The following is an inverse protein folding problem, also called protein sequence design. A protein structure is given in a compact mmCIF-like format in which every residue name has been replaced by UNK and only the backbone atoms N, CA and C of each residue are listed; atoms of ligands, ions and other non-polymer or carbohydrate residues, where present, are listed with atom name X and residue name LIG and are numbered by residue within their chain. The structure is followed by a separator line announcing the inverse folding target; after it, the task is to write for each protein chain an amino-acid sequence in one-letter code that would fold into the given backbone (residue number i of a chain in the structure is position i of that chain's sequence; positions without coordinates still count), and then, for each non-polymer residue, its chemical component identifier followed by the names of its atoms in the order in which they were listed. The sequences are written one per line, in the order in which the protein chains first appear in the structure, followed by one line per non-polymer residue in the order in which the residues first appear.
data_IF_193762863667
#
_entry.id   IF_193762863667
#
_cell.length_a   1.000
_cell.length_b   1.000
_cell.length_c   1.000
_cell.angle_alpha   90.00
_cell.angle_beta   90.00
_cell.angle_gamma   90.00
#
_symmetry.space_group_name_H-M   'P 1'
#
loop_
_entity.id
_entity.type
_entity.pdbx_description
1 polymer ?
#
# COMPACT_ATOMS: atom_id res chain seq x y z
N UNK A 1 -9.24 7.06 -23.61
CA UNK A 1 -9.25 8.37 -22.58
C UNK A 1 -8.89 6.95 -21.48
N UNK A 2 -9.73 5.81 -20.64
CA UNK A 2 -9.24 5.11 -19.87
C UNK A 2 -8.12 4.35 -19.82
N UNK A 3 -7.67 4.09 -20.68
CA UNK A 3 -6.10 3.40 -20.38
C UNK A 3 -4.93 4.20 -19.58
N UNK A 4 -5.18 6.06 -20.15
CA UNK A 4 -4.43 6.62 -19.47
C UNK A 4 -4.37 7.09 -17.96
N UNK A 5 -5.65 6.63 -17.79
CA UNK A 5 -5.70 7.00 -16.28
C UNK A 5 -4.84 5.91 -15.22
N UNK A 6 -4.86 5.04 -15.36
CA UNK A 6 -4.76 3.52 -14.88
C UNK A 6 -3.57 3.39 -14.97
N UNK A 7 -2.68 4.45 -15.90
CA UNK A 7 -1.35 4.33 -15.97
C UNK A 7 -0.71 5.35 -15.40
N UNK A 8 -1.37 6.44 -15.40
CA UNK A 8 -1.29 7.90 -14.34
C UNK A 8 -1.34 7.57 -12.80
N UNK A 9 -2.36 7.24 -12.19
CA UNK A 9 -2.14 6.30 -11.42
C UNK A 9 -1.10 5.31 -10.45
N UNK A 10 -0.98 4.76 -11.37
CA UNK A 10 0.54 3.99 -11.44
C UNK A 10 1.93 4.58 -11.13
N UNK A 11 1.96 5.53 -12.44
CA UNK A 11 2.74 6.64 -12.43
C UNK A 11 2.69 7.63 -11.03
N UNK A 12 1.99 7.97 -10.39
CA UNK A 12 1.93 8.61 -9.44
C UNK A 12 2.54 7.80 -8.32
N UNK A 13 1.98 6.28 -7.80
CA UNK A 13 2.43 5.88 -7.04
C UNK A 13 3.65 5.31 -7.31
N UNK A 14 4.43 5.17 -8.34
CA UNK A 14 5.63 4.70 -8.42
C UNK A 14 6.26 5.95 -8.11
N UNK A 15 6.57 7.33 -9.15
CA UNK A 15 6.63 8.44 -8.42
C UNK A 15 7.14 9.17 -7.02
N UNK A 16 5.98 8.41 -6.08
CA UNK A 16 6.10 8.74 -4.89
C UNK A 16 6.95 7.58 -4.33
N UNK A 17 7.14 6.31 -4.54
CA UNK A 17 7.82 5.12 -4.20
C UNK A 17 9.65 5.88 -4.78
N UNK A 18 9.62 6.26 -5.98
CA UNK A 18 11.28 6.81 -6.32
C UNK A 18 11.35 8.04 -5.42
N UNK A 19 10.41 8.97 -5.02
CA UNK A 19 10.86 10.38 -3.95
C UNK A 19 10.98 10.21 -2.54
N UNK A 20 10.07 8.74 -2.19
CA UNK A 20 10.45 7.86 -0.87
C UNK A 20 12.05 7.49 -1.19
N UNK A 21 12.64 7.18 -2.22
CA UNK A 21 14.24 6.82 -2.12
C UNK A 21 14.96 7.86 -1.86
N UNK A 22 14.86 9.09 -2.77
CA UNK A 22 15.53 9.91 -2.59
C UNK A 22 15.72 10.60 -1.56
N UNK A 23 14.76 10.96 -1.06
CA UNK A 23 14.63 11.57 0.61
C UNK A 23 15.74 10.69 1.50
N UNK A 24 16.00 9.05 1.24
CA UNK A 24 16.87 8.70 2.02
C UNK A 24 18.76 8.36 1.03
N UNK A 25 18.91 8.82 -0.13
CA UNK A 25 19.89 8.85 -0.75
C UNK A 25 20.59 10.36 -0.61
N UNK A 26 20.02 11.25 -0.22
CA UNK A 26 20.50 12.18 0.40
C UNK A 26 21.77 12.39 1.63
N UNK A 27 21.23 11.74 2.83
CA UNK A 27 22.22 11.72 3.54
C UNK A 27 23.25 10.92 3.77
N UNK A 28 23.46 9.99 2.55
CA UNK A 28 24.81 9.38 2.46
C UNK A 28 26.43 10.20 2.23
N UNK A 29 26.43 11.16 1.60
CA UNK A 29 27.37 12.39 0.73
C UNK A 29 28.25 13.29 1.84
N UNK A 30 28.19 13.32 2.91
CA UNK A 30 29.12 13.89 3.90
C UNK A 30 30.04 12.66 5.07
N UNK A 31 31.19 12.15 4.93
CA UNK A 31 31.89 11.62 5.31
C UNK A 31 32.79 10.45 4.91
N UNK A 32 33.33 11.34 3.44
CA UNK A 32 34.62 10.56 2.99
C UNK A 32 35.71 11.33 3.48
N UNK A 33 36.52 11.07 4.66
CA UNK A 33 37.59 11.19 5.39
C UNK A 33 38.68 10.18 4.74
N UNK A 34 39.72 10.51 4.04
CA UNK A 34 40.55 10.08 3.30
C UNK A 34 41.17 8.53 4.13
N UNK A 35 41.01 7.76 4.33
CA UNK A 35 41.98 6.63 4.88
C UNK A 35 42.61 5.82 3.44
N UNK A 36 43.94 5.94 3.15
CA UNK A 36 44.47 5.35 2.47
C UNK A 36 45.21 3.83 3.05
N UNK A 37 45.01 2.81 2.41
CA UNK A 37 45.82 0.87 2.69
C UNK A 37 44.97 -0.17 2.35
N UNK A 38 45.27 -1.01 1.54
CA UNK A 38 46.76 -1.69 1.46
C UNK A 38 46.63 -3.27 0.79
N UNK A 39 46.52 -3.61 -0.09
CA UNK A 39 47.01 -4.99 -0.60
C UNK A 39 46.27 -6.42 0.26
N UNK A 40 45.70 -6.85 -0.17
CA UNK A 40 46.76 -7.99 -0.39
C UNK A 40 45.04 -9.52 -0.48
N UNK A 41 45.57 -9.80 -2.14
CA UNK A 41 45.37 -11.55 -1.96
C UNK A 41 44.24 -12.20 -1.47
N UNK A 42 43.30 -13.21 -2.47
CA UNK A 42 43.59 -14.69 -2.52
C UNK A 42 43.02 -15.09 -3.36
N UNK A 43 43.14 -15.87 -4.22
CA UNK A 43 42.04 -16.83 -5.08
C UNK A 43 41.75 -17.69 -4.14
N UNK A 44 40.48 -18.42 -4.65
CA UNK A 44 39.99 -19.49 -4.25
C UNK A 44 38.95 -20.10 -5.29
N UNK A 45 39.56 -21.26 -6.35
CA UNK A 45 38.92 -21.73 -7.29
C UNK A 45 38.22 -23.40 -6.31
N UNK A 46 36.89 -23.34 -6.02
CA UNK A 46 36.66 -24.68 -6.09
C UNK A 46 35.36 -25.43 -7.15
N UNK A 47 35.55 -25.95 -8.25
CA UNK A 47 35.16 -26.75 -8.79
C UNK A 47 33.90 -27.66 -8.05
N UNK A 48 32.85 -27.97 -8.64
CA UNK A 48 32.23 -29.40 -8.34
C UNK A 48 31.22 -29.79 -9.12
N UNK A 49 31.44 -30.81 -9.91
CA UNK A 49 30.70 -32.00 -10.82
C UNK A 49 29.52 -32.33 -10.04
N UNK A 50 28.85 -33.07 -11.41
CA UNK A 50 28.05 -33.89 -10.93
C UNK A 50 26.54 -34.09 -11.55
N UNK A 51 25.83 -33.87 -12.78
CA UNK A 51 25.92 -35.19 -13.15
C UNK A 51 24.29 -35.79 -12.71
N UNK A 52 23.15 -36.04 -13.56
CA UNK A 52 22.03 -37.13 -13.42
C UNK A 52 20.81 -36.48 -13.94
N UNK A 53 20.71 -37.34 -15.48
CA UNK A 53 19.33 -38.21 -15.48
C UNK A 53 18.10 -38.10 -14.89
N UNK A 54 16.86 -38.18 -16.19
CA UNK A 54 16.78 -39.18 -17.19
C UNK A 54 15.91 -38.53 -17.95
N UNK A 55 15.32 -39.28 -19.15
CA UNK A 55 14.59 -39.24 -19.91
C UNK A 55 13.20 -39.83 -19.54
N UNK A 56 11.99 -39.25 -19.74
CA UNK A 56 10.71 -40.32 -20.06
C UNK A 56 9.86 -39.09 -20.67
N UNK A 57 9.88 -40.17 -21.92
CA UNK A 57 8.70 -40.12 -23.53
C UNK A 57 7.34 -40.56 -22.35
N UNK A 58 6.29 -39.85 -22.65
CA UNK A 58 4.88 -41.05 -23.34
C UNK A 58 4.78 -40.41 -24.29
N UNK A 59 4.13 -40.45 -25.16
CA UNK A 59 3.00 -40.14 -26.13
C UNK A 59 1.98 -40.96 -25.48
N UNK A 60 0.42 -40.55 -25.61
CA UNK A 60 -0.88 -41.36 -25.61
C UNK A 60 -1.56 -40.07 -26.06
N UNK A 61 -1.48 -40.45 -27.36
CA UNK A 61 -2.84 -40.21 -28.48
C UNK A 61 -3.69 -41.28 -28.50
N UNK A 62 -5.32 -40.49 -27.66
CA UNK A 62 -6.53 -41.08 -27.92
C UNK A 62 -7.50 -40.35 -28.83
N UNK A 63 -8.05 -41.00 -29.43
CA UNK A 63 -9.28 -40.12 -30.55
C UNK A 63 -10.57 -40.06 -29.82
N UNK A 64 -10.62 -38.67 -30.49
CA UNK A 64 -12.49 -38.53 -30.81
C UNK A 64 -13.43 -39.33 -29.82
N UNK A 65 -14.42 -38.45 -29.18
CA UNK A 65 -15.97 -38.80 -29.16
C UNK A 65 -16.46 -37.32 -29.22
N UNK A 66 -17.53 -37.52 -30.40
CA UNK A 66 -18.52 -36.42 -30.31
C UNK A 66 -19.27 -36.48 -29.59
N UNK A 67 -19.43 -35.70 -28.32
CA UNK A 67 -20.57 -35.49 -27.72
C UNK A 67 -21.72 -34.58 -28.61
N UNK A 68 -23.00 -34.73 -28.23
CA UNK A 68 -23.97 -34.07 -28.90
C UNK A 68 -24.37 -32.59 -28.38
N UNK A 69 -24.43 -31.59 -28.96
CA UNK A 69 -24.94 -30.55 -28.70
C UNK A 69 -26.43 -29.93 -28.04
N UNK A 70 -26.35 -30.19 -26.86
CA UNK A 70 -27.69 -30.00 -26.13
C UNK A 70 -27.79 -28.32 -26.36
N UNK A 71 -29.11 -27.79 -26.62
CA UNK A 71 -29.16 -25.91 -26.92
C UNK A 71 -28.88 -25.62 -25.49
N UNK A 72 -27.35 -25.11 -25.31
CA UNK A 72 -27.32 -24.38 -24.30
C UNK A 72 -27.96 -22.85 -24.00
N UNK A 73 -28.33 -23.12 -22.55
CA UNK A 73 -29.77 -22.36 -22.22
C UNK A 73 -28.78 -21.41 -21.46
N UNK A 74 -28.63 -20.21 -22.20
CA UNK A 74 -27.81 -19.13 -22.12
C UNK A 74 -28.16 -18.72 -20.22
N UNK A 75 -27.41 -19.64 -19.34
CA UNK A 75 -27.67 -19.21 -18.00
C UNK A 75 -27.09 -17.91 -18.33
N UNK A 76 -27.89 -16.68 -18.00
CA UNK A 76 -27.94 -15.04 -17.82
C UNK A 76 -27.07 -14.85 -16.43
N UNK A 77 -25.93 -15.12 -16.11
CA UNK A 77 -25.15 -15.30 -14.97
C UNK A 77 -25.55 -14.01 -14.64
N UNK A 78 -26.07 -13.66 -13.45
CA UNK A 78 -26.97 -12.43 -12.63
C UNK A 78 -25.45 -11.85 -12.26
N UNK A 79 -25.70 -10.82 -13.11
CA UNK A 79 -23.96 -10.22 -13.45
C UNK A 79 -24.85 -8.83 -11.70
N UNK A 80 -24.22 -9.21 -10.53
CA UNK A 80 -24.58 -8.46 -9.57
C UNK A 80 -25.28 -9.65 -8.22
N UNK A 81 -24.35 -9.29 -7.18
CA UNK A 81 -24.74 -9.85 -5.85
C UNK A 81 -24.29 -11.13 -5.88
N UNK A 82 -23.45 -12.01 -6.52
CA UNK A 82 -22.99 -12.85 -5.79
C UNK A 82 -21.94 -12.21 -3.97
N UNK A 83 -22.08 -13.03 -3.11
CA UNK A 83 -21.86 -12.91 -1.86
C UNK A 83 -20.55 -12.93 -1.33
N UNK A 84 -19.85 -11.86 -2.31
CA UNK A 84 -18.35 -11.39 -0.96
C UNK A 84 -18.61 -11.01 0.16
N UNK A 85 -19.30 -12.42 0.72
CA UNK A 85 -19.11 -11.83 2.16
C UNK A 85 -18.21 -12.11 2.31
N UNK A 86 -17.02 -11.35 2.76
CA UNK A 86 -16.00 -11.39 4.05
C UNK A 86 -16.44 -11.80 5.39
N UNK A 87 -16.37 -13.17 5.38
CA UNK A 87 -16.77 -13.71 6.55
C UNK A 87 -15.24 -14.59 6.77
N UNK A 88 -14.02 -13.54 6.30
CA UNK A 88 -12.80 -14.54 6.63
C UNK A 88 -12.84 -13.54 8.07
N UNK A 89 -12.18 -14.23 8.97
CA UNK A 89 -11.52 -13.89 9.76
C UNK A 89 -10.60 -12.99 10.14
N UNK A 90 -10.08 -12.76 9.15
CA UNK A 90 -9.31 -11.32 8.68
C UNK A 90 -9.47 -9.78 8.51
N UNK A 91 -11.07 -10.27 7.46
CA UNK A 91 -12.11 -8.80 7.61
C UNK A 91 -12.73 -8.25 9.22
N UNK A 92 -12.88 -9.58 9.52
CA UNK A 92 -13.81 -9.40 10.87
C UNK A 92 -12.40 -8.66 12.11
N UNK A 93 -11.31 -9.50 11.99
CA UNK A 93 -10.06 -8.34 12.89
C UNK A 93 -9.91 -7.37 12.03
N UNK A 94 -10.22 -7.08 10.58
CA UNK A 94 -9.80 -5.68 10.09
C UNK A 94 -10.95 -4.70 10.84
N UNK A 95 -12.40 -5.12 10.78
CA UNK A 95 -13.24 -4.42 11.00
C UNK A 95 -13.01 -3.57 12.93
N UNK A 96 -12.69 -4.64 13.53
CA UNK A 96 -12.20 -4.48 15.03
C UNK A 96 -11.09 -3.17 15.09
N UNK A 97 -9.68 -3.63 14.25
CA UNK A 97 -8.84 -2.33 14.52
C UNK A 97 -9.32 -1.23 13.71
N UNK A 98 -9.75 -1.28 13.09
CA UNK A 98 -9.99 0.19 12.13
C UNK A 98 -11.06 0.89 13.14
N UNK A 99 -12.35 0.22 14.01
CA UNK A 99 -13.20 1.04 15.43
C UNK A 99 -12.00 0.87 16.32
N UNK A 100 -10.83 0.40 16.58
CA UNK A 100 -10.48 0.41 17.79
C UNK A 100 -8.86 1.75 17.08
N UNK A 101 -8.85 1.66 16.00
CA UNK A 101 -7.88 2.75 15.60
C UNK A 101 -8.84 4.27 16.11
N UNK A 102 -9.91 4.59 15.01
CA UNK A 102 -10.76 5.65 15.66
C UNK A 102 -11.36 5.78 16.79
N UNK A 103 -11.83 5.20 18.18
CA UNK A 103 -11.83 5.01 19.03
C UNK A 103 -10.10 5.82 19.62
N UNK A 104 -9.66 5.52 19.30
CA UNK A 104 -8.02 5.59 19.54
C UNK A 104 -7.80 6.96 19.21
N UNK A 105 -8.19 7.64 18.22
CA UNK A 105 -7.79 8.92 17.67
C UNK A 105 -8.81 9.95 18.31
N UNK A 106 -9.81 9.64 18.56
CA UNK A 106 -10.87 10.54 18.85
C UNK A 106 -10.32 11.56 20.17
N UNK A 107 -9.63 11.02 21.43
CA UNK A 107 -9.48 11.50 22.43
C UNK A 107 -7.75 12.34 22.04
N UNK A 108 -7.16 11.46 21.37
CA UNK A 108 -5.84 12.30 20.83
C UNK A 108 -5.69 13.34 19.74
N UNK A 109 -7.02 13.32 19.25
CA UNK A 109 -6.97 14.39 18.21
C UNK A 109 -8.02 15.91 18.92
N UNK A 110 -8.61 15.32 20.05
CA UNK A 110 -9.30 16.56 20.92
C UNK A 110 -8.12 17.02 21.89
N UNK A 111 -7.14 16.13 22.24
CA UNK A 111 -6.02 17.12 22.82
C UNK A 111 -4.88 17.66 22.00
N UNK A 112 -4.67 16.77 20.69
CA UNK A 112 -3.77 17.46 19.98
C UNK A 112 -4.21 18.78 19.29
N UNK A 113 -5.59 18.98 19.00
CA UNK A 113 -6.06 20.56 18.53
C UNK A 113 -6.37 21.40 19.87
N UNK A 114 -6.26 20.56 20.84
CA UNK A 114 -6.50 22.00 22.14
C UNK A 114 -4.98 22.18 22.82
N UNK A 115 -4.39 21.31 22.60
CA UNK A 115 -2.58 21.71 23.15
C UNK A 115 -1.89 21.97 22.06
N UNK A 116 -1.08 23.17 21.95
CA UNK A 116 -0.14 23.70 21.39
C UNK A 116 1.17 22.93 21.65
N UNK A 117 1.07 21.65 22.21
CA UNK A 117 2.40 20.88 22.65
C UNK A 117 2.62 19.91 21.43
N UNK A 118 4.03 19.98 20.68
CA UNK A 118 4.21 19.05 19.93
C UNK A 118 4.15 17.68 19.55
N UNK A 119 4.38 17.31 21.09
CA UNK A 119 4.49 15.56 21.60
C UNK A 119 2.80 14.96 20.83
N UNK A 120 1.71 15.80 21.16
CA UNK A 120 0.58 15.03 20.54
C UNK A 120 0.60 14.57 19.27
N UNK A 121 0.84 15.38 18.46
CA UNK A 121 0.24 15.10 16.77
C UNK A 121 1.44 14.17 16.11
N UNK A 122 2.32 13.96 16.89
CA UNK A 122 3.45 13.02 16.71
C UNK A 122 2.52 11.45 16.84
N UNK A 123 1.86 11.05 17.65
CA UNK A 123 1.44 9.81 18.50
C UNK A 123 -0.21 9.88 17.53
N UNK A 124 -0.61 10.90 17.25
CA UNK A 124 -2.10 10.85 16.50
C UNK A 124 -1.10 10.23 15.05
N UNK A 125 -0.47 10.90 15.24
CA UNK A 125 0.00 10.39 13.29
C UNK A 125 0.51 8.57 13.20
N UNK A 126 1.63 8.75 14.05
CA UNK A 126 1.79 7.08 14.34
C UNK A 126 0.35 6.05 14.13
N UNK A 127 -0.61 6.75 15.31
CA UNK A 127 -1.63 5.61 15.71
C UNK A 127 -2.29 5.60 14.19
N UNK A 128 -2.90 6.66 13.58
CA UNK A 128 -3.51 6.78 11.99
C UNK A 128 -3.14 5.74 11.12
N UNK A 129 -1.55 6.36 10.68
CA UNK A 129 -0.48 5.63 10.00
C UNK A 129 -0.54 3.86 10.21
N UNK A 130 -0.52 3.23 11.49
CA UNK A 130 -0.21 2.07 11.39
C UNK A 130 -1.15 1.44 11.60
N UNK A 131 -2.34 2.40 12.11
CA UNK A 131 -4.04 1.75 12.03
C UNK A 131 -4.30 1.13 10.45
N UNK A 132 -4.36 2.47 9.72
CA UNK A 132 -4.48 1.83 8.27
C UNK A 132 -3.60 1.32 7.78
N UNK A 133 -2.20 1.37 8.06
CA UNK A 133 -1.58 0.39 7.31
C UNK A 133 -1.65 -1.26 7.80
N UNK A 134 -2.21 -1.29 9.01
CA UNK A 134 -2.57 -2.85 9.23
C UNK A 134 -3.83 -3.15 8.47
N UNK A 135 -4.57 -2.15 8.39
CA UNK A 135 -6.05 -2.81 7.56
C UNK A 135 -5.64 -3.53 6.39
N UNK A 136 -4.60 -2.38 5.66
CA UNK A 136 -4.30 -2.83 4.23
C UNK A 136 -3.52 -4.19 4.22
N UNK A 137 -2.83 -4.52 5.49
CA UNK A 137 -1.93 -5.96 5.54
C UNK A 137 -2.96 -6.79 5.94
N UNK A 138 -3.90 -6.57 6.82
CA UNK A 138 -5.07 -7.71 7.07
C UNK A 138 -6.42 -7.75 5.68
N UNK A 139 -6.11 -7.26 4.73
CA UNK A 139 -6.93 -7.46 3.45
C UNK A 139 -6.03 -8.38 2.69
N UNK A 140 -4.75 -8.45 2.83
CA UNK A 140 -4.50 -8.89 1.40
C UNK A 140 -4.04 -10.44 1.27
N UNK A 141 -4.75 -11.45 2.65
CA UNK A 141 -5.15 -12.63 2.62
C UNK A 141 -6.20 -12.55 1.62
N UNK A 142 -7.41 -11.57 1.76
CA UNK A 142 -8.78 -12.28 1.23
C UNK A 142 -8.36 -11.59 -0.24
N UNK A 143 -7.12 -10.48 -0.74
CA UNK A 143 -7.53 -10.29 -2.27
C UNK A 143 -6.36 -11.12 -2.80
N UNK A 144 -5.42 -11.98 -1.66
CA UNK A 144 -5.03 -12.94 -2.90
C UNK A 144 -5.52 -14.13 -2.99
N UNK A 145 -6.42 -14.59 -2.33
CA UNK A 145 -7.44 -15.95 -2.63
C UNK A 145 -8.77 -14.94 -3.15
N UNK A 146 -9.02 -14.26 -3.34
CA UNK A 146 -10.60 -13.48 -3.76
C UNK A 146 -10.56 -13.24 -5.17
N UNK A 147 -9.39 -12.30 -5.41
CA UNK A 147 -8.80 -11.15 -6.73
C UNK A 147 -8.23 -11.87 -7.48
N UNK A 148 -7.03 -10.98 -7.13
CA UNK A 148 -5.64 -11.59 -7.71
C UNK A 148 -4.25 -11.35 -6.76
N UNK A 149 -3.10 -12.30 -7.14
CA UNK A 149 -1.77 -11.47 -6.70
C UNK A 149 -1.33 -10.38 -6.33
N UNK A 150 -1.66 -9.51 -7.64
CA UNK A 150 -1.33 -8.09 -7.73
C UNK A 150 -1.73 -7.22 -6.63
N UNK A 151 -3.28 -7.41 -6.69
CA UNK A 151 -3.95 -6.88 -5.26
C UNK A 151 -2.96 -7.17 -3.80
N UNK A 152 -3.08 -8.43 -3.69
CA UNK A 152 -2.24 -8.71 -2.38
C UNK A 152 -1.03 -8.24 -2.43
N UNK A 153 -0.10 -7.96 -3.34
CA UNK A 153 1.22 -7.37 -3.66
C UNK A 153 1.15 -5.96 -3.08
N UNK A 154 -0.22 -5.59 -4.12
CA UNK A 154 -0.11 -4.20 -3.59
C UNK A 154 -0.52 -3.48 -2.03
N UNK A 155 -1.76 -4.24 -1.89
CA UNK A 155 -2.24 -4.02 -0.04
C UNK A 155 -1.02 -3.89 0.76
N UNK A 156 -0.53 -4.86 0.58
CA UNK A 156 1.03 -5.47 1.14
C UNK A 156 2.05 -4.04 1.37
N UNK A 157 2.58 -3.93 0.41
CA UNK A 157 3.41 -2.85 -0.37
C UNK A 157 2.83 -1.51 0.72
N UNK A 158 1.45 -1.45 0.19
CA UNK A 158 0.92 0.12 0.54
C UNK A 158 0.89 0.12 2.49
N UNK A 159 0.04 -0.87 2.94
CA UNK A 159 0.16 -0.91 4.44
C UNK A 159 1.51 -1.09 4.66
N UNK A 160 2.41 -1.81 4.56
CA UNK A 160 3.95 -1.69 5.33
C UNK A 160 4.63 -0.20 5.19
N UNK A 161 4.17 0.45 3.77
CA UNK A 161 4.82 1.82 3.71
C UNK A 161 4.10 2.55 4.65
N UNK A 162 3.00 2.30 4.86
CA UNK A 162 1.96 3.45 5.61
C UNK A 162 2.32 2.92 6.98
N UNK A 163 3.09 2.02 7.96
CA UNK A 163 3.82 1.48 8.87
C UNK A 163 5.07 2.58 9.19
N UNK A 164 6.29 1.92 8.51
CA UNK A 164 6.92 2.56 7.93
C UNK A 164 7.02 4.43 7.67
N UNK A 165 6.09 4.84 7.12
CA UNK A 165 5.37 6.23 7.27
C UNK A 165 5.85 6.97 8.83
N UNK A 166 4.58 6.30 9.38
CA UNK A 166 4.19 6.66 10.75
C UNK A 166 5.03 6.49 11.31
N UNK A 167 6.63 5.26 11.23
CA UNK A 167 7.20 5.11 12.66
C UNK A 167 8.42 6.24 12.14
N UNK A 168 8.86 6.23 10.96
CA UNK A 168 9.46 7.04 10.59
C UNK A 168 9.17 8.75 10.87
N UNK A 169 8.09 9.57 10.53
CA UNK A 169 7.37 10.51 11.20
C UNK A 169 7.84 10.70 12.49
N UNK A 170 7.70 9.84 13.32
CA UNK A 170 7.73 9.76 14.98
C UNK A 170 9.12 10.33 15.06
N UNK A 171 10.00 9.23 14.51
CA UNK A 171 11.62 9.77 14.75
C UNK A 171 11.56 11.28 14.27
N UNK A 172 11.57 11.68 13.00
CA UNK A 172 12.04 12.60 12.52
C UNK A 172 11.20 13.32 11.54
N UNK A 173 10.10 14.41 12.33
CA UNK A 173 8.95 15.23 11.60
C UNK A 173 9.58 16.12 10.78
N UNK A 174 10.03 15.74 9.17
CA UNK A 174 10.12 16.79 8.53
C UNK A 174 9.61 17.05 7.53
N UNK A 175 9.32 18.57 6.63
CA UNK A 175 8.41 19.14 6.07
C UNK A 175 8.29 18.37 4.81
N UNK A 176 9.58 17.28 4.08
CA UNK A 176 9.29 16.48 3.19
C UNK A 176 7.67 15.39 3.85
N UNK A 177 8.62 14.52 5.00
CA UNK A 177 7.38 13.63 5.02
C UNK A 177 6.11 13.86 5.00
N UNK A 178 5.62 14.96 5.74
CA UNK A 178 4.21 15.84 5.45
C UNK A 178 3.70 16.01 3.74
N UNK A 179 4.75 16.44 3.28
CA UNK A 179 4.39 16.35 1.96
C UNK A 179 4.01 14.86 1.55
N UNK A 180 5.15 13.74 1.74
CA UNK A 180 4.83 12.70 1.20
C UNK A 180 3.72 12.19 1.87
N UNK A 181 3.35 12.32 2.89
CA UNK A 181 2.22 11.76 3.89
C UNK A 181 0.88 12.15 3.00
N UNK A 182 0.86 13.46 3.01
CA UNK A 182 -0.69 13.87 2.22
C UNK A 182 -0.69 13.13 0.66
N UNK A 183 0.30 13.44 0.10
CA UNK A 183 0.60 12.31 -1.51
C UNK A 183 -0.44 11.26 -1.30
N UNK A 184 0.90 10.54 -0.50
CA UNK A 184 0.55 8.93 -0.69
C UNK A 184 -1.11 8.59 -0.15
N UNK A 185 -1.14 9.21 0.76
CA UNK A 185 -2.94 8.77 1.25
C UNK A 185 -3.46 9.84 0.25
N UNK A 186 -3.42 10.93 -0.32
CA UNK A 186 -4.62 11.15 -1.12
C UNK A 186 -4.81 10.44 -2.62
N UNK A 187 -3.52 10.13 -3.00
CA UNK A 187 -3.28 8.63 -4.15
C UNK A 187 -4.28 7.46 -3.64
N UNK A 188 -3.71 7.02 -2.40
CA UNK A 188 -4.64 5.68 -1.67
C UNK A 188 -6.49 6.36 -2.01
N UNK A 189 -6.42 7.31 -1.34
CA UNK A 189 -7.75 7.21 -1.29
C UNK A 189 -8.88 7.43 -2.82
N UNK A 190 -7.87 8.06 -3.80
CA UNK A 190 -8.20 8.28 -5.18
C UNK A 190 -8.17 7.06 -5.68
N UNK A 191 -7.81 6.42 -5.48
CA UNK A 191 -7.08 4.73 -5.96
C UNK A 191 -8.31 3.83 -5.76
N UNK A 192 -8.56 4.21 -4.53
CA UNK A 192 -9.96 2.96 -4.21
C UNK A 192 -11.46 3.45 -4.87
N UNK A 193 -11.70 5.18 -4.98
CA UNK A 193 -12.52 5.85 -5.26
C UNK A 193 -12.58 4.62 -6.86
N UNK A 194 -11.43 5.15 -7.59
CA UNK A 194 -11.17 4.62 -9.22
C UNK A 194 -11.97 3.42 -9.38
N UNK A 195 -11.25 2.69 -8.25
CA UNK A 195 -11.43 0.70 -8.18
C UNK A 195 -12.97 0.46 -8.06
N UNK A 196 -13.72 1.34 -7.37
CA UNK A 196 -15.08 0.87 -7.07
C UNK A 196 -15.69 1.65 -8.43
N UNK A 197 -15.86 2.61 -8.70
CA UNK A 197 -16.57 3.30 -9.58
C UNK A 197 -16.58 3.17 -11.25
N UNK A 198 -14.77 2.75 -11.66
CA UNK A 198 -14.00 2.24 -12.77
C UNK A 198 -13.80 1.17 -13.16
N UNK A 199 -14.57 0.45 -14.60
CA UNK A 199 -13.79 -0.80 -14.90
C UNK A 199 -12.33 -0.48 -15.15
N UNK A 200 -11.43 -1.04 -14.77
CA UNK A 200 -9.73 -0.76 -14.52
C UNK A 200 -9.63 -1.71 -15.99
N UNK A 201 -8.29 -1.89 -16.20
CA UNK A 201 -7.73 -2.49 -17.79
C UNK A 201 -7.86 -3.80 -16.58
N UNK A 202 -7.69 -5.01 -17.32
CA UNK A 202 -7.11 -6.16 -17.01
C UNK A 202 -5.56 -5.97 -16.21
N UNK A 203 -5.09 -6.76 -15.52
CA UNK A 203 -5.95 -7.63 -14.43
C UNK A 203 -6.70 -7.26 -13.64
N UNK A 204 -7.16 -5.72 -13.24
CA UNK A 204 -7.91 -5.27 -12.34
C UNK A 204 -9.66 -5.55 -12.73
N UNK A 205 -9.53 -5.70 -13.84
CA UNK A 205 -11.23 -6.18 -14.12
C UNK A 205 -12.38 -4.99 -13.88
N UNK A 206 -13.58 -5.96 -13.35
CA UNK A 206 -14.97 -4.88 -12.99
C UNK A 206 -14.91 -4.05 -11.79
N UNK A 207 -15.37 -3.11 -11.77
CA UNK A 207 -15.59 -2.44 -10.52
C UNK A 207 -15.90 -3.17 -9.03
N UNK A 208 -15.09 -2.86 -8.43
CA UNK A 208 -14.71 -3.77 -7.44
C UNK A 208 -16.11 -3.16 -6.23
N UNK A 209 -17.04 -4.07 -5.32
CA UNK A 209 -17.92 -3.77 -4.61
C UNK A 209 -17.81 -2.89 -3.32
N UNK A 210 -18.47 -1.83 -2.23
CA UNK A 210 -18.23 -1.71 -2.08
C UNK A 210 -18.14 -2.25 -0.32
N UNK A 211 -17.51 -2.47 0.71
CA UNK A 211 -16.97 -2.75 1.56
C UNK A 211 -16.38 -2.24 3.17
N UNK A 212 -17.56 -2.29 4.19
CA UNK A 212 -17.29 -1.76 5.37
C UNK A 212 -15.89 -1.61 5.79
N UNK A 213 -14.67 -2.93 5.27
CA UNK A 213 -13.68 -2.12 6.10
C UNK A 213 -12.74 -1.37 5.06
N UNK A 214 -12.98 -1.01 3.80
CA UNK A 214 -12.56 -0.30 2.83
C UNK A 214 -12.88 1.23 3.16
N UNK A 215 -14.83 1.36 3.76
CA UNK A 215 -15.05 2.66 4.26
C UNK A 215 -14.47 3.00 5.78
N UNK A 216 -13.60 2.34 6.31
CA UNK A 216 -13.15 2.31 7.34
C UNK A 216 -12.02 3.10 7.35
N UNK A 217 -10.95 2.52 7.10
CA UNK A 217 -9.55 2.37 6.18
C UNK A 217 -9.77 4.08 5.49
N UNK A 218 -10.48 4.23 4.82
CA UNK A 218 -10.83 5.77 3.97
C UNK A 218 -11.11 6.72 4.97
N UNK A 219 -11.73 6.36 6.05
CA UNK A 219 -12.11 7.39 6.72
C UNK A 219 -10.79 7.95 8.01
N UNK A 220 -10.14 6.51 8.36
CA UNK A 220 -8.76 7.14 8.95
C UNK A 220 -7.76 8.02 7.87
N UNK A 221 -7.43 7.19 6.67
CA UNK A 221 -6.64 7.99 5.47
C UNK A 221 -7.31 9.44 5.63
N UNK A 222 -8.10 9.55 5.41
CA UNK A 222 -8.87 11.02 5.28
C UNK A 222 -8.91 11.83 6.49
N UNK A 223 -8.75 11.54 7.86
CA UNK A 223 -8.34 11.71 9.05
C UNK A 223 -6.72 11.84 9.40
N UNK A 224 -5.96 10.99 8.73
CA UNK A 224 -4.36 11.58 9.03
C UNK A 224 -4.30 13.11 7.57
N UNK A 225 -4.86 12.93 6.54
CA UNK A 225 -4.29 13.65 5.83
C UNK A 225 -5.40 15.15 6.29
N UNK A 226 -6.12 15.18 6.96
CA UNK A 226 -6.51 16.41 7.26
C UNK A 226 -5.77 17.01 8.52
N UNK A 227 -5.09 16.25 9.54
CA UNK A 227 -4.48 16.33 10.15
C UNK A 227 -2.69 16.97 9.82
N UNK A 228 -2.57 15.99 9.07
CA UNK A 228 -0.99 16.58 7.94
C UNK A 228 -1.39 17.85 7.34
N UNK A 229 -2.58 18.12 6.56
CA UNK A 229 -2.59 19.73 5.79
C UNK A 229 -3.05 20.90 7.19
N UNK A 230 -3.55 20.66 8.30
CA UNK A 230 -4.21 21.09 9.74
C UNK A 230 -2.23 21.86 9.73
N UNK A 231 -1.20 20.56 10.31
CA UNK A 231 -0.03 21.25 10.73
C UNK A 231 0.55 22.06 9.69
N UNK A 232 0.31 21.81 8.13
CA UNK A 232 1.31 22.88 7.21
C UNK A 232 0.68 23.96 7.53
N UNK A 233 -0.92 24.26 7.20
CA UNK A 233 -1.55 25.31 7.76
C UNK A 233 -1.35 26.10 9.03
N UNK A 234 -0.63 25.65 10.08
CA UNK A 234 -0.49 25.72 11.52
C UNK A 234 1.06 26.38 11.65
N UNK A 235 2.23 25.97 11.09
CA UNK A 235 3.22 25.92 10.92
C UNK A 235 3.22 27.31 9.94
N UNK A 236 2.96 27.59 8.80
CA UNK A 236 3.17 28.89 8.11
C UNK A 236 2.65 29.70 8.65
N UNK A 237 1.47 29.55 9.40
CA UNK A 237 0.65 30.78 10.02
C UNK A 237 2.24 31.10 11.64
N UNK A 238 2.13 30.21 12.40
CA UNK A 238 3.38 30.48 13.57
C UNK A 238 4.69 30.78 12.86
N UNK A 239 5.23 30.57 11.39
CA UNK A 239 6.09 30.56 10.97
C UNK A 239 6.21 31.55 9.87
N UNK A 240 5.94 32.61 9.46
CA UNK A 240 5.98 33.25 8.54
C UNK A 240 7.57 33.43 8.04
N UNK A 241 8.56 33.33 8.94
CA UNK A 241 9.78 33.64 8.82
C UNK A 241 10.23 32.61 8.19
N UNK A 242 11.35 32.57 7.14
CA UNK A 242 12.61 32.29 6.87
C UNK A 242 12.99 30.47 6.67
N UNK A 243 12.24 30.38 5.55
CA UNK A 243 12.74 29.06 5.29
C UNK A 243 14.41 29.65 4.47
N UNK A 244 15.78 29.24 5.17
CA UNK A 244 16.17 28.88 4.71
C UNK A 244 17.01 27.58 3.85
N UNK A 245 16.90 27.59 2.79
CA UNK A 245 17.22 26.14 2.09
C UNK A 245 18.15 25.40 2.52
#
# INVERSE_FOLDING_TARGET
MKQNVSLLLFMIFVLALTSFNLVFAEDEHVSEGSEHTSENNAEHSTERDAEHTDAVEEEHSSPEEHEVKEPEHSHIHEVGEGPHVHNSLTAEAAKWVGVGTLVATVPVFAIATRSANKIHYKNVILTLSIGVGMLHILLTPDHWIDVNITHAVFFAVLGSAQIAYGLLFMVKPISKLVVIGVVGNIGSIVLYFVTRTQTLPEPFGAPEGIDAVGIIAKIVEISLVALLIYLIAYYRKISPLTIKD
#
